data_IF_471282963635
#
_entry.id   IF_471282963635
#
_cell.length_a   1.000
_cell.length_b   1.000
_cell.length_c   1.000
_cell.angle_alpha   90.00
_cell.angle_beta   90.00
_cell.angle_gamma   90.00
#
_symmetry.space_group_name_H-M   'P 1'
#
loop_
_entity.id
_entity.type
_entity.pdbx_description
1 polymer ?
#
# COMPACT_ATOMS: atom_id res chain seq x y z
N UNK A 1 22.47 -0.33 -31.63
CA UNK A 1 21.60 -1.36 -31.82
C UNK A 1 20.24 -1.10 -31.22
N UNK A 2 19.23 -1.01 -32.19
CA UNK A 2 18.02 -0.17 -31.37
C UNK A 2 17.09 -1.23 -31.17
N UNK A 3 16.95 -1.29 -29.83
CA UNK A 3 15.72 -1.73 -29.18
C UNK A 3 14.07 -1.68 -29.33
N UNK A 4 13.53 -2.30 -29.81
CA UNK A 4 12.18 -1.73 -30.29
C UNK A 4 11.65 -2.19 -29.16
N UNK A 5 10.70 -1.23 -28.34
CA UNK A 5 9.76 -1.49 -27.77
C UNK A 5 8.42 -1.67 -27.99
N UNK A 6 7.67 -3.03 -27.72
CA UNK A 6 6.71 -3.28 -28.29
C UNK A 6 5.58 -2.53 -26.72
N UNK A 7 5.06 -1.88 -27.62
CA UNK A 7 3.89 -1.58 -26.88
C UNK A 7 2.38 -1.83 -27.32
N UNK A 8 2.08 -2.99 -26.48
CA UNK A 8 0.75 -3.59 -26.91
C UNK A 8 -0.44 -2.23 -26.08
N UNK A 9 -0.90 -1.78 -27.53
CA UNK A 9 -2.22 -1.03 -27.30
C UNK A 9 -3.20 -1.88 -27.14
N UNK A 10 -3.91 -2.17 -26.14
CA UNK A 10 -5.60 -2.93 -26.18
C UNK A 10 -6.62 -1.52 -26.18
N UNK A 11 -7.19 -1.55 -27.43
CA UNK A 11 -8.11 -1.00 -27.81
C UNK A 11 -9.61 -1.81 -27.17
N UNK A 12 -9.95 -1.26 -26.38
CA UNK A 12 -11.74 -1.67 -26.27
C UNK A 12 -12.93 -0.60 -27.31
N UNK A 13 -13.00 -1.57 -28.31
CA UNK A 13 -14.30 -0.98 -28.74
C UNK A 13 -15.74 -1.15 -27.87
N UNK A 14 -16.28 0.08 -27.35
CA UNK A 14 -17.91 -0.27 -26.87
C UNK A 14 -18.91 0.07 -28.01
N UNK A 15 -19.33 -1.07 -28.75
CA UNK A 15 -20.55 -0.77 -29.38
C UNK A 15 -21.38 -0.26 -28.35
N UNK A 16 -22.08 1.33 -28.69
CA UNK A 16 -23.38 1.80 -28.58
C UNK A 16 -24.31 1.09 -29.35
N UNK A 17 -25.52 0.70 -29.04
CA UNK A 17 -26.41 0.34 -29.51
C UNK A 17 -27.31 1.36 -29.09
N UNK A 18 -28.11 2.26 -30.16
CA UNK A 18 -28.94 3.24 -30.08
C UNK A 18 -30.49 2.23 -30.32
N UNK A 19 -31.28 2.06 -29.46
CA UNK A 19 -32.43 1.91 -29.60
C UNK A 19 -33.41 2.76 -30.17
N UNK A 20 -34.00 3.33 -30.93
CA UNK A 20 -35.02 4.21 -31.33
C UNK A 20 -36.34 3.73 -30.25
N UNK A 21 -37.04 3.96 -29.60
CA UNK A 21 -38.03 3.98 -28.82
C UNK A 21 -39.03 4.64 -29.69
N UNK A 22 -40.23 3.58 -30.54
CA UNK A 22 -41.46 4.70 -31.14
C UNK A 22 -42.49 4.96 -29.97
N UNK A 23 -43.07 6.19 -29.58
CA UNK A 23 -43.88 7.12 -28.92
C UNK A 23 -45.44 6.64 -29.39
N UNK A 24 -45.95 5.49 -29.10
CA UNK A 24 -48.07 6.01 -29.10
C UNK A 24 -47.92 6.46 -28.01
N UNK A 25 -48.75 7.79 -28.00
CA UNK A 25 -49.50 8.26 -26.98
C UNK A 25 -50.46 7.48 -26.94
N UNK A 26 -50.89 7.34 -25.82
CA UNK A 26 -51.99 6.87 -24.59
C UNK A 26 -52.36 7.77 -23.94
N UNK A 27 -53.29 8.48 -24.07
CA UNK A 27 -53.91 9.19 -22.81
C UNK A 27 -54.55 8.18 -21.20
N UNK A 28 -53.39 8.54 -20.37
CA UNK A 28 -53.11 8.07 -19.33
C UNK A 28 -54.18 9.02 -18.40
N UNK A 29 -54.89 8.72 -17.47
CA UNK A 29 -55.79 9.52 -16.39
C UNK A 29 -54.98 9.77 -15.22
N UNK A 30 -55.62 10.90 -14.35
CA UNK A 30 -54.78 11.27 -13.62
C UNK A 30 -54.85 10.25 -12.16
N UNK A 31 -55.47 9.23 -12.16
CA UNK A 31 -55.44 8.35 -10.89
C UNK A 31 -54.29 6.98 -10.77
N UNK A 32 -54.33 6.57 -12.21
CA UNK A 32 -53.08 5.33 -12.25
C UNK A 32 -51.86 6.30 -12.23
N UNK A 33 -52.02 7.43 -12.50
CA UNK A 33 -50.05 7.89 -12.13
C UNK A 33 -49.81 8.02 -10.75
N UNK A 34 -50.80 7.75 -10.04
CA UNK A 34 -50.79 7.95 -8.11
C UNK A 34 -50.31 6.13 -7.81
N UNK A 35 -50.90 5.42 -8.18
CA UNK A 35 -51.03 4.11 -7.71
C UNK A 35 -49.65 3.34 -8.23
N UNK A 36 -49.44 3.74 -9.73
CA UNK A 36 -47.73 3.63 -9.94
C UNK A 36 -46.51 3.84 -8.89
N UNK A 37 -46.93 5.16 -8.54
CA UNK A 37 -45.87 5.52 -7.72
C UNK A 37 -45.99 5.10 -6.19
N UNK A 38 -46.68 4.20 -5.98
CA UNK A 38 -46.73 4.30 -4.62
C UNK A 38 -46.69 2.48 -4.66
N UNK A 39 -46.31 2.04 -5.82
CA UNK A 39 -45.78 0.53 -5.84
C UNK A 39 -44.09 0.65 -5.74
N UNK A 40 -43.45 1.48 -6.54
CA UNK A 40 -41.98 1.46 -7.15
C UNK A 40 -41.47 2.26 -5.55
N UNK A 41 -41.72 2.31 -4.02
CA UNK A 41 -41.24 2.63 -3.10
C UNK A 41 -40.52 1.04 -2.78
N UNK A 42 -39.54 0.59 -3.65
CA UNK A 42 -38.77 -0.57 -3.40
C UNK A 42 -38.57 -0.30 -2.10
N UNK A 43 -38.35 -1.63 -1.26
CA UNK A 43 -37.51 -1.27 0.34
C UNK A 43 -36.32 -0.65 0.36
N UNK A 44 -36.50 0.26 1.07
CA UNK A 44 -35.35 1.18 1.23
C UNK A 44 -34.21 0.20 2.14
N UNK A 45 -33.03 -0.66 2.01
CA UNK A 45 -32.15 -1.76 2.35
C UNK A 45 -31.86 -0.41 2.91
N UNK A 46 -31.68 -0.10 3.86
CA UNK A 46 -30.56 0.65 4.66
C UNK A 46 -29.60 -0.17 5.25
N UNK A 47 -28.69 -0.43 4.07
CA UNK A 47 -27.61 -0.92 4.31
C UNK A 47 -26.15 -0.24 5.78
N UNK A 48 -26.71 -1.00 6.81
CA UNK A 48 -26.10 -0.16 7.83
C UNK A 48 -24.11 -0.25 7.69
N UNK A 49 -23.67 1.05 6.76
CA UNK A 49 -22.56 0.91 6.80
C UNK A 49 -21.70 0.87 8.19
N UNK A 50 -21.16 -0.23 8.25
CA UNK A 50 -19.75 -0.25 9.54
C UNK A 50 -19.27 0.99 9.54
N UNK A 51 -19.61 1.76 11.13
CA UNK A 51 -18.20 3.10 11.09
C UNK A 51 -17.38 2.82 10.95
N UNK A 52 -16.53 3.48 9.90
CA UNK A 52 -15.18 3.18 9.38
C UNK A 52 -14.23 3.25 10.52
N UNK A 53 -15.00 4.00 12.16
CA UNK A 53 -13.77 4.05 12.97
C UNK A 53 -14.55 3.87 13.97
N UNK A 54 -13.97 2.91 15.23
CA UNK A 54 -14.32 2.59 15.94
C UNK A 54 -13.65 2.30 17.46
N UNK A 55 -13.57 2.40 18.49
CA UNK A 55 -13.20 2.74 19.70
C UNK A 55 -13.11 1.25 20.32
N UNK A 56 -12.12 0.53 20.15
CA UNK A 56 -12.62 -1.16 21.05
C UNK A 56 -11.83 -0.78 22.66
N UNK A 57 -11.72 -1.99 23.79
CA UNK A 57 -11.28 -2.04 24.68
C UNK A 57 -9.74 -1.47 24.85
N UNK A 58 -9.31 -2.04 23.41
CA UNK A 58 -7.74 -2.13 23.44
C UNK A 58 -7.04 -0.88 22.32
N UNK A 59 -7.91 -0.62 21.85
CA UNK A 59 -7.67 0.65 20.37
C UNK A 59 -8.58 1.62 19.99
N UNK A 60 -7.99 1.72 18.78
CA UNK A 60 -8.68 1.99 17.65
C UNK A 60 -8.72 1.11 16.49
N UNK A 61 -9.82 1.11 15.79
CA UNK A 61 -10.12 -0.67 15.25
C UNK A 61 -10.67 0.68 13.88
N UNK A 62 -10.20 0.19 13.34
CA UNK A 62 -10.16 0.84 11.47
C UNK A 62 -10.40 -0.03 10.80
N UNK A 63 -12.26 0.36 10.31
CA UNK A 63 -12.16 -0.91 9.41
C UNK A 63 -12.22 -0.64 7.96
N UNK A 64 -11.95 -1.34 6.81
CA UNK A 64 -11.16 -1.37 5.80
C UNK A 64 -11.80 -2.04 4.66
N UNK A 65 -12.37 -3.12 4.85
CA UNK A 65 -13.40 -3.92 3.84
C UNK A 65 -14.60 -2.88 3.32
N UNK A 66 -15.07 -2.96 2.84
CA UNK A 66 -16.19 -2.15 2.21
C UNK A 66 -15.91 -0.77 2.77
N UNK A 67 -15.34 -0.16 2.84
CA UNK A 67 -14.80 1.36 2.58
C UNK A 67 -13.96 1.88 1.70
N UNK A 68 -13.66 3.28 1.51
CA UNK A 68 -12.70 3.81 0.27
C UNK A 68 -11.48 3.16 0.61
N UNK A 69 -10.36 2.96 1.97
CA UNK A 69 -9.17 2.66 2.11
C UNK A 69 -8.95 0.67 1.93
N UNK A 70 -9.96 0.58 1.49
CA UNK A 70 -10.06 -1.04 0.96
C UNK A 70 -9.83 -0.85 -0.94
N UNK A 71 -9.78 0.35 -1.28
CA UNK A 71 -9.41 0.75 -2.75
C UNK A 71 -8.14 1.08 -3.10
N UNK A 72 -7.61 1.00 -1.74
CA UNK A 72 -6.04 2.65 -2.21
C UNK A 72 -4.78 1.49 -2.77
N UNK A 73 -4.85 0.07 -2.87
CA UNK A 73 -3.60 -0.44 -3.54
C UNK A 73 -3.04 -1.46 -2.32
N UNK A 74 -2.51 -0.98 -1.67
CA UNK A 74 -1.30 -2.13 -0.46
C UNK A 74 -1.81 -1.72 1.07
N UNK A 75 -1.78 -2.94 1.86
CA UNK A 75 -1.66 -2.44 3.31
C UNK A 75 -0.75 -1.05 3.79
N UNK A 76 0.01 -0.91 3.39
CA UNK A 76 1.29 0.47 3.43
C UNK A 76 0.51 1.97 2.63
N UNK A 77 -0.58 1.37 2.03
CA UNK A 77 -1.31 2.40 1.60
C UNK A 77 -2.44 3.00 3.17
N UNK A 78 -2.99 1.97 2.89
CA UNK A 78 -4.17 2.23 4.23
C UNK A 78 -3.54 2.50 5.40
N UNK A 79 -2.17 2.45 5.78
CA UNK A 79 -1.01 2.05 7.20
C UNK A 79 -1.16 3.95 7.02
N UNK A 80 -1.08 4.55 6.11
CA UNK A 80 -0.93 5.93 5.85
C UNK A 80 -2.20 7.05 5.78
N UNK A 81 -3.28 6.22 6.12
CA UNK A 81 -4.57 6.85 6.15
C UNK A 81 -5.58 6.40 7.49
N UNK A 82 -4.72 5.81 8.43
CA UNK A 82 -5.17 5.20 9.49
C UNK A 82 -4.73 6.24 10.97
N UNK A 83 -5.68 6.48 11.16
CA UNK A 83 -5.46 7.41 12.38
C UNK A 83 -4.64 7.11 13.28
N UNK A 84 -3.69 8.11 14.18
CA UNK A 84 -2.62 7.88 14.93
C UNK A 84 -1.12 7.21 14.16
N UNK A 85 -1.47 6.98 12.56
CA UNK A 85 -0.19 6.01 12.25
C UNK A 85 0.59 7.31 11.18
N UNK A 86 1.59 7.44 11.50
CA UNK A 86 2.61 8.26 10.49
C UNK A 86 3.68 7.62 9.95
N UNK A 87 3.90 7.52 9.01
CA UNK A 87 5.38 6.80 8.01
C UNK A 87 6.11 7.81 8.21
N UNK A 88 7.14 7.02 8.34
CA UNK A 88 8.90 7.32 8.61
C UNK A 88 9.56 6.68 7.61
N UNK A 89 10.50 7.06 7.15
CA UNK A 89 11.57 6.71 6.50
C UNK A 89 11.88 5.33 6.38
N UNK A 90 12.22 5.02 7.72
CA UNK A 90 12.36 3.16 8.07
C UNK A 90 11.03 2.69 8.66
N UNK A 91 10.32 2.90 8.66
CA UNK A 91 8.54 2.23 9.18
C UNK A 91 8.06 3.10 9.51
N UNK A 92 6.77 2.88 10.67
CA UNK A 92 5.52 3.56 10.57
C UNK A 92 6.02 4.31 12.35
N UNK A 93 4.99 5.30 12.64
CA UNK A 93 5.52 5.79 13.91
C UNK A 93 3.83 5.52 14.20
N UNK A 94 3.46 5.01 16.00
CA UNK A 94 2.19 5.64 16.31
C UNK A 94 2.44 7.08 17.06
N UNK A 95 1.45 7.86 16.59
CA UNK A 95 1.62 9.43 17.66
C UNK A 95 1.82 9.84 19.24
N UNK A 96 3.12 10.02 19.56
CA UNK A 96 3.14 10.43 20.93
C UNK A 96 3.43 8.77 21.41
N UNK A 97 4.27 7.46 20.85
CA UNK A 97 4.58 6.03 21.39
C UNK A 97 5.55 5.28 20.72
N UNK A 98 5.82 6.28 19.68
CA UNK A 98 6.97 5.81 18.79
C UNK A 98 6.81 4.48 17.91
N UNK A 99 8.19 3.71 17.87
CA UNK A 99 7.73 2.88 16.64
C UNK A 99 7.07 1.63 17.12
N UNK A 100 6.10 1.04 16.56
CA UNK A 100 4.91 -0.04 16.93
C UNK A 100 5.67 -1.13 16.34
N UNK A 101 4.98 -2.55 16.78
CA UNK A 101 5.10 -3.76 16.46
C UNK A 101 3.93 -3.89 15.41
N UNK A 102 4.12 -4.67 14.66
CA UNK A 102 2.80 -4.95 13.48
C UNK A 102 2.86 -6.57 13.65
N UNK A 103 1.64 -6.64 13.95
CA UNK A 103 1.02 -7.90 13.90
C UNK A 103 0.20 -8.07 12.40
N UNK A 104 0.17 -9.15 11.68
CA UNK A 104 -0.51 -9.94 10.67
C UNK A 104 -1.12 -11.15 10.92
N UNK A 105 -2.57 -11.31 11.09
CA UNK A 105 -3.25 -12.24 11.89
C UNK A 105 -2.74 -12.83 12.64
N UNK A 106 -2.37 -11.74 13.79
CA UNK A 106 -1.87 -12.62 14.73
C UNK A 106 -0.25 -12.85 14.82
N UNK A 107 0.47 -13.00 13.66
CA UNK A 107 2.02 -12.90 13.29
C UNK A 107 2.89 -11.46 13.35
N UNK A 108 3.57 -11.56 14.35
CA UNK A 108 4.67 -10.61 14.51
C UNK A 108 5.22 -10.73 12.67
N UNK A 109 5.04 -9.50 11.87
CA UNK A 109 5.56 -9.14 10.83
C UNK A 109 7.01 -8.73 11.19
N UNK A 110 7.48 -9.53 10.28
CA UNK A 110 9.44 -9.56 9.99
C UNK A 110 9.69 -8.70 9.37
N UNK A 111 9.31 -7.92 8.11
CA UNK A 111 9.60 -7.27 7.24
C UNK A 111 8.42 -6.38 6.74
N UNK A 112 8.96 -4.98 7.03
CA UNK A 112 8.15 -4.24 6.17
C UNK A 112 7.53 -4.53 4.89
N UNK A 113 8.43 -5.13 4.17
CA UNK A 113 7.62 -5.12 2.76
C UNK A 113 6.80 -6.19 2.75
N UNK A 114 6.60 -6.51 3.45
CA UNK A 114 5.00 -7.71 3.90
C UNK A 114 3.90 -6.79 3.55
N UNK A 115 4.02 -5.49 3.48
CA UNK A 115 2.82 -4.88 3.91
C UNK A 115 2.44 -4.54 2.33
N UNK A 116 3.52 -4.13 1.41
CA UNK A 116 3.32 -4.10 0.08
C UNK A 116 2.37 -5.20 -0.45
N UNK A 117 3.03 -6.31 -0.08
CA UNK A 117 2.45 -7.97 -0.58
C UNK A 117 1.00 -7.99 -0.30
N UNK A 118 0.16 -7.03 0.55
CA UNK A 118 -0.96 -7.65 0.83
C UNK A 118 -1.97 -5.85 0.22
N UNK A 119 -3.05 -6.65 -0.36
CA UNK A 119 -3.77 -5.96 -1.12
C UNK A 119 -4.65 -5.89 0.07
N UNK A 120 -5.03 -4.06 -0.12
CA UNK A 120 -5.75 -3.09 0.49
C UNK A 120 -7.33 -3.70 0.73
N UNK A 121 -7.63 -4.48 -0.78
CA UNK A 121 -9.11 -5.17 -0.70
C UNK A 121 -8.87 -6.52 0.02
N UNK A 122 -7.76 -6.95 0.19
CA UNK A 122 -7.80 -8.44 1.59
C UNK A 122 -7.64 -7.80 2.78
N UNK A 123 -8.13 -6.63 2.87
CA UNK A 123 -7.50 -6.28 4.40
C UNK A 123 -9.05 -6.25 5.37
N UNK A 124 -9.54 -6.55 5.99
CA UNK A 124 -10.87 -6.46 7.06
C UNK A 124 -10.77 -4.95 7.63
N UNK A 125 -9.47 -5.35 8.28
CA UNK A 125 -9.40 -3.98 9.62
C UNK A 125 -7.88 -4.09 9.88
N UNK A 126 -7.81 -2.65 10.51
CA UNK A 126 -6.30 -2.36 10.99
C UNK A 126 -6.70 -1.55 12.63
N UNK A 127 -5.79 -2.69 13.53
CA UNK A 127 -6.44 -1.80 15.14
C UNK A 127 -5.34 -1.39 15.93
N UNK A 128 -5.01 0.06 15.93
CA UNK A 128 -3.85 0.59 16.81
C UNK A 128 -4.05 0.43 18.15
N UNK A 129 -3.49 -0.12 18.87
CA UNK A 129 -3.38 0.08 20.27
C UNK A 129 -2.15 0.64 20.48
N UNK A 130 -2.62 1.82 21.47
CA UNK A 130 -1.65 2.48 22.23
C UNK A 130 -1.10 2.11 23.98
N UNK A 131 -1.82 1.54 24.11
CA UNK A 131 -1.33 1.14 25.65
C UNK A 131 -1.31 -0.20 25.56
N UNK A 132 -0.48 -1.10 24.66
CA UNK A 132 -0.17 -2.66 24.87
C UNK A 132 -0.19 -3.09 26.58
N UNK A 133 -1.59 -4.07 26.46
CA UNK A 133 -1.24 -4.64 27.95
C UNK A 133 -0.61 -5.70 28.25
N UNK A 134 -0.26 -6.59 29.01
CA UNK A 134 0.48 -7.19 29.69
C UNK A 134 0.67 -8.42 28.94
N UNK A 135 -0.03 -8.68 28.04
CA UNK A 135 -0.20 -9.77 26.71
C UNK A 135 1.18 -9.37 25.79
N UNK A 136 1.70 -8.38 25.81
CA UNK A 136 3.13 -7.75 24.97
C UNK A 136 4.17 -7.59 25.76
N UNK A 137 5.16 -7.69 25.74
CA UNK A 137 6.51 -6.96 25.96
C UNK A 137 6.61 -6.23 26.69
N UNK A 138 7.09 -5.92 27.62
CA UNK A 138 6.97 -4.50 28.08
C UNK A 138 7.69 -3.40 27.69
N UNK A 139 8.37 -3.73 26.77
CA UNK A 139 9.43 -2.76 26.32
C UNK A 139 8.38 -2.45 24.65
N UNK A 140 7.20 -2.53 24.39
CA UNK A 140 6.35 -2.24 23.58
C UNK A 140 5.31 -1.36 23.58
N UNK A 141 5.90 0.00 23.55
CA UNK A 141 4.90 0.72 23.43
C UNK A 141 3.63 1.03 22.76
N UNK A 142 3.79 0.61 21.58
CA UNK A 142 2.42 0.35 20.39
C UNK A 142 2.20 -0.95 20.00
N UNK A 143 1.15 -1.14 19.28
CA UNK A 143 1.22 -2.21 18.48
C UNK A 143 0.18 -1.69 17.47
N UNK A 144 0.28 -2.20 16.28
CA UNK A 144 -0.70 -2.24 14.85
C UNK A 144 -0.73 -4.00 14.80
N UNK A 145 -2.44 -4.15 14.68
CA UNK A 145 -2.80 -5.32 14.06
C UNK A 145 -3.69 -5.24 12.70
N UNK A 146 -2.84 -6.12 11.72
CA UNK A 146 -3.80 -6.36 10.98
C UNK A 146 -4.63 -6.91 10.45
N UNK A 147 -5.64 -7.37 10.38
CA UNK A 147 -6.68 -8.97 9.99
C UNK A 147 -7.16 -8.69 8.45
N UNK A 148 -7.03 -9.73 7.99
CA UNK A 148 -7.19 -9.86 6.11
C UNK A 148 -8.57 -10.45 6.57
N UNK A 149 -9.58 -10.37 5.14
CA UNK A 149 -10.61 -10.99 5.25
C UNK A 149 -10.07 -13.28 4.48
N UNK A 150 -10.24 -13.49 5.30
CA UNK A 150 -9.99 -15.08 4.71
C UNK A 150 -10.71 -15.34 3.78
N UNK A 151 -10.26 -15.52 2.45
CA UNK A 151 -10.32 -15.68 1.45
C UNK A 151 -11.27 -17.16 1.07
N UNK A 152 -12.70 -17.35 0.72
CA UNK A 152 -13.26 -18.48 0.70
C UNK A 152 -12.92 -18.99 -0.43
N UNK A 153 -12.77 -19.98 -0.85
CA UNK A 153 -12.41 -20.60 -2.34
C UNK A 153 -11.16 -21.46 -2.48
N UNK A 154 -11.36 -22.37 -3.19
CA UNK A 154 -10.65 -23.30 -3.46
C UNK A 154 -10.13 -22.78 -5.42
N UNK A 155 -8.55 -23.31 -5.49
CA UNK A 155 -8.42 -23.28 -7.16
C UNK A 155 -7.51 -22.41 -7.12
N UNK A 156 -7.05 -21.46 -8.35
CA UNK A 156 -5.32 -20.81 -8.56
C UNK A 156 -5.89 -19.68 -8.92
N UNK A 157 -5.72 -18.60 -8.36
CA UNK A 157 -5.27 -17.22 -8.60
C UNK A 157 -4.50 -16.57 -8.92
N UNK A 158 -4.34 -15.43 -9.39
CA UNK A 158 -3.38 -14.48 -9.62
C UNK A 158 -3.84 -13.18 -9.93
N UNK A 159 -2.72 -12.26 -9.16
CA UNK A 159 -3.02 -10.92 -9.69
C UNK A 159 -1.93 -9.87 -10.04
N UNK A 160 -1.89 -8.96 -10.50
CA UNK A 160 -0.58 -8.20 -11.18
C UNK A 160 -1.04 -6.99 -10.29
N UNK A 161 0.44 -6.16 -10.31
CA UNK A 161 0.32 -4.53 -9.85
C UNK A 161 1.59 -4.02 -11.02
N UNK A 162 0.88 -2.97 -11.23
CA UNK A 162 2.21 -2.27 -12.47
C UNK A 162 1.98 -0.51 -11.43
N UNK A 163 3.24 -0.31 -10.96
CA UNK A 163 3.22 1.24 -10.60
C UNK A 163 4.64 2.19 -11.59
N UNK A 164 3.80 3.33 -12.29
CA UNK A 164 5.09 3.81 -12.91
C UNK A 164 4.31 5.19 -12.19
N UNK A 165 5.74 5.87 -12.09
CA UNK A 165 6.05 7.59 -11.87
C UNK A 165 7.08 8.23 -12.20
N UNK A 166 6.58 9.17 -12.93
CA UNK A 166 8.07 10.27 -13.34
C UNK A 166 8.16 11.13 -11.87
N UNK A 167 9.40 11.38 -12.18
CA UNK A 167 10.17 12.47 -11.03
C UNK A 167 11.66 12.97 -11.68
N UNK A 168 11.73 13.51 -12.77
CA UNK A 168 12.39 13.86 -13.73
C UNK A 168 13.29 12.44 -14.50
N UNK A 169 13.14 11.16 -13.85
CA UNK A 169 13.05 10.06 -14.36
C UNK A 169 12.15 9.06 -14.30
N UNK A 170 12.11 7.84 -15.32
CA UNK A 170 11.49 6.94 -15.32
C UNK A 170 11.26 6.10 -13.88
N UNK A 171 10.28 5.75 -13.26
CA UNK A 171 10.57 4.54 -12.67
C UNK A 171 9.35 3.90 -12.46
N UNK A 172 9.46 2.67 -12.07
CA UNK A 172 8.60 1.30 -12.41
C UNK A 172 8.32 0.51 -11.28
N UNK A 173 7.50 -0.23 -10.65
CA UNK A 173 7.16 -1.19 -9.84
C UNK A 173 6.55 -2.20 -10.76
N UNK A 174 6.77 -3.53 -10.99
CA UNK A 174 5.95 -4.41 -11.37
C UNK A 174 6.21 -6.10 -10.59
N UNK A 175 4.53 -5.78 -9.99
CA UNK A 175 4.32 -6.76 -9.74
C UNK A 175 3.40 -8.10 -9.72
N UNK A 176 3.65 -9.71 -9.35
CA UNK A 176 3.04 -10.46 -10.42
C UNK A 176 2.49 -11.30 -9.02
N UNK A 177 1.45 -11.32 -8.49
CA UNK A 177 1.38 -12.58 -7.09
C UNK A 177 0.05 -13.79 -7.82
N UNK A 178 0.60 -14.97 -7.20
CA UNK A 178 0.19 -16.06 -7.71
C UNK A 178 -0.40 -16.95 -6.20
N UNK A 179 -1.65 -17.59 -6.18
CA UNK A 179 -1.82 -18.79 -5.30
C UNK A 179 -2.54 -19.38 -5.27
N UNK A 180 -2.25 -20.67 -4.91
CA UNK A 180 -3.39 -22.05 -5.45
C UNK A 180 -3.58 -22.45 -4.16
N UNK A 181 -4.91 -23.09 -4.01
CA UNK A 181 -5.43 -23.13 -2.73
C UNK A 181 -6.50 -24.53 -2.92
N UNK A 182 -6.14 -25.80 -2.16
CA UNK A 182 -6.82 -26.93 -2.42
C UNK A 182 -6.84 -27.96 -1.13
N UNK A 183 -7.91 -28.17 -0.19
CA UNK A 183 -8.17 -29.25 0.48
C UNK A 183 -6.70 -28.66 1.96
N UNK A 184 -7.02 -27.18 2.45
CA UNK A 184 -6.42 -27.00 3.40
C UNK A 184 -5.01 -26.62 3.26
N UNK A 185 -4.54 -27.20 1.73
CA UNK A 185 -3.01 -26.67 1.16
C UNK A 185 -3.02 -25.00 0.58
N UNK A 186 -2.33 -24.05 0.99
CA UNK A 186 -1.97 -22.83 0.38
C UNK A 186 -0.91 -22.66 -0.21
N UNK A 187 -1.10 -22.50 -1.46
CA UNK A 187 0.61 -22.34 -2.34
C UNK A 187 0.36 -20.78 -2.86
N UNK A 188 1.42 -19.86 -2.62
CA UNK A 188 1.78 -18.61 -2.99
C UNK A 188 3.27 -18.34 -3.41
N UNK A 189 3.17 -17.84 -4.64
CA UNK A 189 4.72 -16.59 -4.73
C UNK A 189 4.19 -15.22 -4.88
N UNK A 190 4.98 -14.25 -4.96
CA UNK A 190 4.92 -13.10 -5.01
C UNK A 190 6.20 -12.92 -5.90
N UNK A 191 6.65 -12.32 -6.84
CA UNK A 191 7.67 -11.45 -7.17
C UNK A 191 7.48 -9.84 -7.62
N UNK A 192 8.42 -9.41 -7.28
CA UNK A 192 8.50 -7.99 -7.21
C UNK A 192 9.42 -7.10 -7.90
N UNK A 193 9.77 -6.63 -9.02
CA UNK A 193 10.41 -5.95 -9.63
C UNK A 193 10.16 -4.63 -9.68
N UNK A 194 11.05 -4.04 -9.02
CA UNK A 194 11.51 -2.24 -8.98
C UNK A 194 12.53 -1.76 -9.45
N UNK A 195 12.22 -0.79 -10.12
CA UNK A 195 13.91 0.15 -10.74
C UNK A 195 13.18 1.69 -10.51
N UNK A 196 13.96 2.15 -9.40
CA UNK A 196 13.44 3.39 -9.04
C UNK A 196 14.73 4.31 -9.07
N UNK A 197 14.53 5.81 -9.21
CA UNK A 197 15.71 6.55 -8.96
C UNK A 197 15.12 7.67 -7.72
N UNK A 198 15.86 8.10 -6.99
CA UNK A 198 16.19 8.35 -5.47
C UNK A 198 17.05 9.81 -6.27
N UNK A 199 16.92 10.87 -5.27
CA UNK A 199 17.67 12.19 -5.57
C UNK A 199 17.90 12.52 -3.29
N UNK A 200 18.63 13.48 -3.53
CA UNK A 200 19.14 13.79 -2.59
C UNK A 200 19.89 14.97 -2.20
N UNK A 201 19.39 16.32 -1.76
CA UNK A 201 20.40 18.04 -1.90
C UNK A 201 20.36 18.19 -0.53
N UNK A 202 21.78 18.42 -0.38
CA UNK A 202 21.88 19.21 1.12
C UNK A 202 22.68 19.99 0.57
N UNK A 203 22.35 21.11 1.33
CA UNK A 203 23.61 22.65 1.86
C UNK A 203 23.77 22.18 3.21
N UNK A 204 24.65 22.83 3.33
CA UNK A 204 26.11 22.54 4.84
C UNK A 204 26.78 23.90 4.35
N UNK A 205 26.73 24.75 5.57
CA UNK A 205 27.00 25.93 6.07
C UNK A 205 28.03 25.82 6.89
N UNK A 206 29.11 26.16 7.01
CA UNK A 206 30.00 25.93 8.44
C UNK A 206 30.98 27.08 8.40
N UNK A 207 30.89 27.73 9.32
CA UNK A 207 31.64 28.89 10.43
C UNK A 207 32.64 28.73 11.00
N UNK A 208 33.82 28.77 10.66
CA UNK A 208 35.07 28.31 11.73
C UNK A 208 35.59 29.60 12.40
N UNK A 209 35.90 30.44 13.57
CA UNK A 209 36.21 31.41 13.97
C UNK A 209 37.94 31.03 14.35
N UNK A 210 38.80 31.82 13.48
CA UNK A 210 39.67 31.62 14.83
C UNK A 210 40.44 33.04 14.41
N UNK A 211 41.80 32.52 14.04
CA UNK A 211 42.70 34.26 13.78
C UNK A 211 41.59 34.75 12.29
N UNK A 212 41.40 34.37 11.14
CA UNK A 212 40.64 34.26 10.33
C UNK A 212 39.61 33.51 10.09
N UNK A 213 38.25 34.52 9.91
CA UNK A 213 37.05 33.71 10.13
C UNK A 213 36.58 33.31 8.92
N UNK A 214 36.74 31.70 8.84
CA UNK A 214 36.62 30.86 7.49
C UNK A 214 35.29 30.21 7.69
N UNK A 215 34.37 31.07 6.08
CA UNK A 215 33.10 30.48 5.45
C UNK A 215 32.88 29.69 4.67
N UNK A 216 32.55 28.24 4.81
CA UNK A 216 32.65 27.08 3.53
C UNK A 216 31.11 26.79 3.71
N UNK A 217 30.33 27.15 1.91
CA UNK A 217 29.27 26.82 1.74
C UNK A 217 29.61 25.86 0.87
N UNK A 218 28.48 24.58 1.12
CA UNK A 218 28.68 23.40 0.44
C UNK A 218 27.28 22.69 -0.19
N UNK A 219 27.35 22.80 -1.50
CA UNK A 219 26.28 22.15 -2.05
C UNK A 219 26.52 20.55 -2.57
N UNK A 220 25.65 19.59 -1.84
CA UNK A 220 25.60 18.05 -2.23
C UNK A 220 24.80 17.71 -3.18
N UNK A 221 24.66 17.14 -4.28
CA UNK A 221 23.46 16.69 -5.25
C UNK A 221 23.93 15.15 -5.28
N UNK A 222 23.07 14.55 -4.61
CA UNK A 222 23.35 12.54 -4.93
C UNK A 222 22.00 11.92 -5.86
N UNK A 223 22.18 11.62 -6.96
CA UNK A 223 21.35 10.88 -7.61
C UNK A 223 21.63 9.78 -7.68
N UNK A 224 20.68 8.67 -7.44
CA UNK A 224 20.89 7.20 -7.41
C UNK A 224 19.84 6.54 -8.06
N UNK A 225 20.41 5.78 -8.58
CA UNK A 225 19.42 4.58 -9.49
C UNK A 225 19.33 3.10 -8.88
N UNK A 226 18.33 2.80 -8.69
CA UNK A 226 18.58 1.09 -7.84
C UNK A 226 17.12 0.33 -8.53
N UNK A 227 17.98 -0.67 -9.41
CA UNK A 227 16.83 -1.52 -9.61
C UNK A 227 17.10 -2.73 -8.64
N UNK A 228 15.65 -3.62 -8.14
CA UNK A 228 15.41 -4.86 -6.88
C UNK A 228 14.83 -5.93 -7.98
N UNK A 229 14.93 -6.86 -7.53
CA UNK A 229 14.07 -7.95 -7.60
C UNK A 229 13.71 -8.90 -6.13
N UNK A 230 12.42 -8.77 -6.00
CA UNK A 230 12.24 -9.96 -4.53
C UNK A 230 11.25 -10.65 -5.04
N UNK A 231 11.45 -12.06 -4.66
CA UNK A 231 10.87 -13.62 -4.81
C UNK A 231 10.54 -14.06 -3.17
N UNK A 232 9.37 -13.73 -3.21
CA UNK A 232 8.36 -14.84 -1.66
C UNK A 232 7.76 -15.39 -2.33
N UNK A 233 8.05 -17.09 -2.01
CA UNK A 233 7.11 -17.89 -2.22
C UNK A 233 7.05 -19.04 -0.61
N UNK A 234 6.42 -19.64 -0.38
CA UNK A 234 5.77 -20.51 0.51
C UNK A 234 4.75 -21.38 0.66
N UNK A 235 4.07 -22.24 1.57
CA UNK A 235 2.88 -22.27 1.49
C UNK A 235 2.79 -22.78 2.64
N UNK A 236 0.92 -23.03 2.98
CA UNK A 236 0.40 -23.45 4.49
C UNK A 236 -0.01 -24.46 3.94
N UNK A 237 -0.50 -24.98 4.97
CA UNK A 237 -1.49 -26.69 5.60
C UNK A 237 -2.05 -26.51 7.01
N UNK A 238 -3.35 -26.49 6.05
CA UNK A 238 -4.43 -26.19 7.41
C UNK A 238 -4.67 -28.00 7.84
N UNK A 239 -4.10 -28.69 9.00
CA UNK A 239 -4.58 -29.74 9.08
C UNK A 239 -6.21 -30.21 10.02
N UNK A 240 -6.19 -28.91 10.43
CA UNK A 240 -7.51 -28.32 11.13
C UNK A 240 -7.95 -27.28 11.61
N UNK A 241 -8.91 -26.87 11.77
CA UNK A 241 -9.21 -25.01 12.64
C UNK A 241 -7.93 -24.49 13.30
N UNK A 242 -7.52 -25.28 14.49
CA UNK A 242 -6.70 -25.01 15.29
C UNK A 242 -5.27 -25.16 14.89
N UNK A 243 -5.19 -26.38 13.98
CA UNK A 243 -3.50 -26.44 13.99
C UNK A 243 -3.41 -26.20 12.56
N UNK A 244 -1.94 -25.87 12.17
CA UNK A 244 -1.49 -25.61 10.77
C UNK A 244 0.06 -25.43 10.61
N UNK A 245 0.89 -25.49 9.47
CA UNK A 245 2.14 -25.12 9.37
C UNK A 245 2.83 -24.64 7.96
N UNK A 246 3.52 -24.32 8.06
CA UNK A 246 4.00 -23.56 6.64
C UNK A 246 5.17 -22.91 6.65
N UNK A 247 5.80 -22.66 5.34
CA UNK A 247 7.15 -22.68 5.64
C UNK A 247 6.89 -21.25 4.40
N UNK A 248 7.74 -20.12 4.22
CA UNK A 248 8.44 -19.47 3.77
C UNK A 248 9.66 -18.75 3.33
N UNK A 249 9.75 -18.78 1.91
CA UNK A 249 10.91 -18.34 1.49
C UNK A 249 11.40 -16.92 1.04
N UNK A 250 12.54 -15.75 1.15
CA UNK A 250 11.97 -14.82 0.60
C UNK A 250 13.88 -14.56 -0.34
N UNK A 251 13.67 -13.98 -1.27
CA UNK A 251 14.80 -14.08 -1.88
C UNK A 251 14.54 -12.43 -2.34
N UNK A 252 15.64 -11.51 -1.93
CA UNK A 252 15.89 -10.51 -2.17
C UNK A 252 17.06 -10.47 -2.94
N UNK A 253 17.56 -10.21 -4.54
CA UNK A 253 18.67 -9.38 -4.99
C UNK A 253 18.68 -7.79 -5.54
N UNK A 254 19.40 -7.46 -4.45
CA UNK A 254 20.26 -5.86 -4.94
C UNK A 254 20.55 -6.13 -6.35
N UNK A 255 19.50 -5.94 -7.76
CA UNK A 255 19.79 -5.82 -9.51
C UNK A 255 21.29 -4.59 -9.03
N UNK A 256 21.13 -3.63 -10.05
CA UNK A 256 21.57 -2.88 -10.25
C UNK A 256 21.60 -1.73 -9.45
N UNK A 257 22.72 -1.14 -8.60
CA UNK A 257 22.81 0.37 -8.16
C UNK A 257 24.12 1.23 -8.60
N UNK A 258 23.36 2.31 -8.67
CA UNK A 258 24.40 3.25 -9.10
C UNK A 258 23.95 4.70 -8.64
N UNK A 259 25.01 5.28 -8.32
CA UNK A 259 24.69 7.02 -7.89
C UNK A 259 25.87 7.65 -8.55
N UNK A 260 25.43 8.77 -8.70
CA UNK A 260 26.32 10.33 -9.33
C UNK A 260 26.41 11.30 -8.36
N UNK A 261 27.48 11.70 -7.82
CA UNK A 261 27.40 12.77 -6.68
C UNK A 261 28.25 13.78 -7.29
N UNK A 262 27.43 14.99 -6.75
CA UNK A 262 27.85 16.16 -7.67
C UNK A 262 27.95 16.75 -6.39
N UNK A 263 29.44 17.63 -5.73
CA UNK A 263 30.00 18.29 -5.08
C UNK A 263 30.48 19.48 -5.13
N UNK A 264 29.40 20.83 -5.28
CA UNK A 264 30.20 21.79 -5.30
C UNK A 264 30.58 22.47 -3.74
N UNK A 265 32.03 23.08 -3.58
CA UNK A 265 32.31 23.67 -1.91
C UNK A 265 32.84 24.91 -2.76
N UNK A 266 32.26 26.28 -1.59
CA UNK A 266 32.89 27.58 -1.91
C UNK A 266 33.61 28.07 -0.48
N UNK A 267 35.08 28.51 -0.39
CA UNK A 267 35.23 28.73 0.73
C UNK A 267 35.84 30.69 0.61
N UNK A 268 35.71 30.82 1.75
CA UNK A 268 35.88 32.25 1.72
C UNK A 268 36.90 32.67 2.91
N UNK A 269 37.72 33.85 2.83
CA UNK A 269 38.48 33.84 3.79
C UNK A 269 37.76 35.35 4.24
N UNK A 270 37.55 35.73 5.71
CA UNK A 270 37.27 37.37 5.59
C UNK A 270 36.26 37.90 5.01
N UNK A 271 35.28 37.13 4.58
CA UNK A 271 34.65 37.33 3.39
C UNK A 271 35.07 37.85 1.66
N UNK A 272 36.40 37.08 1.28
CA UNK A 272 36.97 37.20 0.17
C UNK A 272 37.05 36.00 -0.17
N UNK A 273 37.02 35.51 -1.47
CA UNK A 273 37.00 34.08 -2.28
C UNK A 273 38.42 34.09 -2.58
#
# INVERSE_FOLDING_TARGET
>A
MKRLALVASFCGITITQMMAQNINGEQISDTTLFDKFSKELGEVVVKAHLPQYKKTHEGLLTNVAGTVLGKMGTAEDVLKHVPSIVKKKDGYEVVGKGTPIIYINGRKMQDISELDNIKSSDIKSVEVIQNPGATYDASVNAVIKIKTIKKKGEGFGFDTRSVYWYNKHDNTIQQVNMNYRHNGLNLFATYKFSDATWMQKATYEQTVHVDTLWQQHNNNEVTGRIESHRLISGFSYDFNANHSIGARYTLTSPGYSRSKDFFDSQVTADGKF
#
